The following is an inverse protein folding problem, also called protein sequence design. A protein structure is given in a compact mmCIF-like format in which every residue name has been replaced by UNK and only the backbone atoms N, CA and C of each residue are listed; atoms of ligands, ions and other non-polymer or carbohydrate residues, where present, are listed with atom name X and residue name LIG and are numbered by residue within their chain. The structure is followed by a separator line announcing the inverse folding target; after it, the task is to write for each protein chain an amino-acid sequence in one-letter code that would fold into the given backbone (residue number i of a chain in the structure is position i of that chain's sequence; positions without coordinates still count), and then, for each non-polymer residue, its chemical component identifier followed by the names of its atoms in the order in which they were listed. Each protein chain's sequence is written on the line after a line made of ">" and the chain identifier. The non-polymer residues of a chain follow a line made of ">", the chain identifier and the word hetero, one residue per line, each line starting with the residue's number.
data_IF_273047002625
#
_entry.id   IF_273047002625
#
_cell.length_a   1.000
_cell.length_b   1.000
_cell.length_c   1.000
_cell.angle_alpha   90.00
_cell.angle_beta   90.00
_cell.angle_gamma   90.00
#
_symmetry.space_group_name_H-M   'P 1'
#
loop_
_entity.id
_entity.type
_entity.pdbx_description
1 polymer ?
#
# COMPACT_ATOMS: atom_id res chain seq x y z
N UNK A 1 32.42 -17.90 53.90
CA UNK A 1 32.30 -17.17 52.54
C UNK A 1 31.19 -17.38 51.47
N UNK A 2 30.08 -16.72 51.77
CA UNK A 2 28.93 -17.15 50.98
C UNK A 2 28.76 -16.55 49.86
N UNK A 3 29.45 -16.77 48.78
CA UNK A 3 29.33 -15.93 47.03
C UNK A 3 28.09 -16.09 46.63
N UNK A 4 27.36 -14.89 46.80
CA UNK A 4 26.04 -14.57 45.97
C UNK A 4 26.18 -14.80 44.54
N UNK A 5 26.12 -15.67 43.86
CA UNK A 5 25.84 -15.64 42.62
C UNK A 5 24.39 -15.10 42.13
N UNK A 6 25.09 -13.75 41.74
CA UNK A 6 23.83 -12.93 41.14
C UNK A 6 23.40 -13.59 39.67
N UNK A 7 22.51 -14.04 39.66
CA UNK A 7 21.88 -14.24 38.32
C UNK A 7 21.47 -13.04 37.77
N UNK A 8 22.10 -12.63 36.82
CA UNK A 8 21.29 -11.35 36.08
C UNK A 8 20.52 -11.85 35.20
N UNK A 9 19.24 -11.49 34.84
CA UNK A 9 17.94 -12.07 34.16
C UNK A 9 18.32 -11.16 32.94
N UNK A 10 19.26 -11.13 32.15
CA UNK A 10 18.98 -10.70 30.49
C UNK A 10 17.44 -10.69 30.04
N UNK A 11 16.99 -9.64 30.35
CA UNK A 11 15.62 -9.44 29.73
C UNK A 11 15.26 -9.21 28.39
N UNK A 12 15.75 -10.11 27.77
CA UNK A 12 16.00 -9.69 26.13
C UNK A 12 14.73 -9.53 25.45
N UNK A 13 14.52 -8.24 25.45
CA UNK A 13 13.22 -7.22 24.87
C UNK A 13 13.03 -7.44 23.50
N UNK A 14 12.73 -8.73 23.18
CA UNK A 14 11.87 -8.83 21.42
C UNK A 14 10.71 -7.82 21.24
N UNK A 15 11.95 -6.50 20.53
CA UNK A 15 11.04 -5.48 19.47
C UNK A 15 10.37 -6.56 18.58
N UNK A 16 9.22 -7.00 19.06
CA UNK A 16 8.16 -7.33 17.86
C UNK A 16 7.96 -6.19 16.45
N UNK A 17 9.06 -6.13 15.73
CA UNK A 17 8.68 -5.12 14.74
C UNK A 17 7.29 -5.54 13.99
N UNK A 18 6.32 -4.64 14.40
CA UNK A 18 4.99 -4.93 13.36
C UNK A 18 5.42 -5.18 12.08
N UNK A 19 5.19 -6.08 11.42
CA UNK A 19 4.89 -5.70 9.80
C UNK A 19 3.80 -5.68 9.86
N UNK A 20 3.12 -4.66 9.49
CA UNK A 20 2.24 -4.29 8.56
C UNK A 20 1.61 -5.69 7.82
N UNK A 21 0.75 -6.72 7.88
CA UNK A 21 0.41 -7.43 6.87
C UNK A 21 -0.21 -6.89 5.40
N UNK A 22 0.32 -6.81 4.57
CA UNK A 22 0.18 -6.87 3.50
C UNK A 22 -1.06 -7.68 2.85
N UNK A 23 -2.34 -6.61 2.39
CA UNK A 23 -3.59 -7.53 2.38
C UNK A 23 -3.33 -8.76 0.90
N UNK A 24 -4.24 -9.41 1.29
CA UNK A 24 -3.78 -10.83 0.64
C UNK A 24 -3.88 -10.43 -1.03
N UNK A 25 -4.91 -9.82 -1.42
CA UNK A 25 -5.46 -9.23 -3.07
C UNK A 25 -4.04 -8.41 -3.38
N UNK A 26 -3.66 -8.12 -2.60
CA UNK A 26 -2.12 -7.31 -3.25
C UNK A 26 -0.67 -8.37 -2.76
N UNK A 27 -0.81 -9.45 -2.42
CA UNK A 27 0.24 -10.21 -2.27
C UNK A 27 1.32 -10.37 -3.09
N UNK A 28 2.49 -10.34 -3.66
CA UNK A 28 3.27 -10.81 -4.77
C UNK A 28 2.71 -9.72 -6.08
N UNK A 29 2.06 -8.46 -5.73
CA UNK A 29 1.44 -7.41 -6.58
C UNK A 29 3.37 -6.98 -6.90
N UNK A 30 3.20 -6.37 -8.50
CA UNK A 30 5.03 -5.72 -9.00
C UNK A 30 4.54 -4.16 -8.50
N UNK A 31 5.00 -3.76 -7.67
CA UNK A 31 5.25 -2.46 -7.32
C UNK A 31 5.74 -1.67 -8.12
N UNK A 32 7.06 -2.07 -8.81
CA UNK A 32 7.33 -1.11 -9.79
C UNK A 32 6.84 -0.94 -11.15
N UNK A 33 6.42 -2.18 -11.68
CA UNK A 33 5.23 -2.15 -12.89
C UNK A 33 4.28 -1.48 -12.60
N UNK A 34 3.71 -1.03 -11.05
CA UNK A 34 2.49 -0.26 -10.79
C UNK A 34 3.01 1.31 -11.06
N UNK A 35 4.17 1.79 -10.78
CA UNK A 35 4.45 3.13 -10.79
C UNK A 35 4.74 3.53 -11.98
N UNK A 36 5.52 2.42 -12.88
CA UNK A 36 5.52 2.68 -13.92
C UNK A 36 4.48 2.80 -15.01
N UNK A 37 3.21 2.36 -14.51
CA UNK A 37 2.03 2.50 -15.13
C UNK A 37 1.32 3.71 -14.54
N UNK A 38 1.51 3.79 -13.33
CA UNK A 38 1.14 5.01 -12.74
C UNK A 38 1.19 6.50 -13.54
N UNK A 39 2.58 6.59 -13.66
CA UNK A 39 3.53 7.51 -14.59
C UNK A 39 3.61 7.61 -15.82
N UNK A 40 3.15 6.38 -16.97
CA UNK A 40 2.84 6.05 -17.79
C UNK A 40 1.55 7.09 -18.51
N UNK A 41 0.28 6.64 -17.62
CA UNK A 41 -1.28 6.69 -17.97
C UNK A 41 -1.34 7.77 -17.01
N UNK A 42 -0.81 8.96 -16.53
CA UNK A 42 -1.01 10.28 -16.09
C UNK A 42 -1.80 10.32 -14.58
N UNK A 43 -1.82 9.24 -14.19
CA UNK A 43 -3.00 9.12 -12.87
C UNK A 43 -2.72 10.36 -12.10
N UNK A 44 -1.41 10.91 -11.37
CA UNK A 44 -0.88 11.47 -10.37
C UNK A 44 -1.80 13.18 -11.01
N UNK A 45 -0.88 12.98 -11.84
CA UNK A 45 -1.83 14.93 -13.06
C UNK A 45 -3.32 14.97 -12.83
N UNK A 46 -4.43 13.56 -12.84
CA UNK A 46 -5.14 13.81 -13.22
C UNK A 46 -5.95 13.87 -11.34
N UNK A 47 -5.48 12.88 -10.71
CA UNK A 47 -5.99 12.58 -9.41
C UNK A 47 -5.09 14.07 -8.61
N UNK A 48 -4.14 15.08 -9.14
CA UNK A 48 -3.82 16.21 -8.50
C UNK A 48 -4.85 17.80 -8.68
N UNK A 49 -5.87 17.72 -10.42
CA UNK A 49 -6.93 17.86 -10.75
C UNK A 49 -8.59 17.91 -9.85
N UNK A 50 -8.29 17.04 -8.92
CA UNK A 50 -9.50 15.97 -8.39
C UNK A 50 -10.00 16.15 -7.21
N UNK A 51 -8.17 16.35 -6.67
CA UNK A 51 -7.78 16.93 -5.00
C UNK A 51 -7.55 18.65 -5.25
N UNK A 52 -7.80 19.27 -5.49
CA UNK A 52 -7.20 20.35 -5.61
C UNK A 52 -5.34 21.01 -5.43
N UNK A 53 -5.19 19.72 -6.46
CA UNK A 53 -3.80 20.23 -6.56
C UNK A 53 -2.66 19.52 -5.85
N UNK A 54 -3.47 18.37 -4.89
CA UNK A 54 -2.56 17.21 -4.12
C UNK A 54 -2.69 16.22 -4.27
N UNK A 55 -2.57 15.48 -5.59
CA UNK A 55 -2.15 14.42 -5.94
C UNK A 55 -2.38 12.90 -5.03
N UNK A 56 -1.31 13.48 -3.69
CA UNK A 56 -1.22 12.10 -2.34
C UNK A 56 -2.18 12.22 -1.65
N UNK A 57 -3.17 13.26 -1.53
CA UNK A 57 -4.39 13.34 -1.14
C UNK A 57 -5.04 11.62 -1.34
N UNK A 58 -4.98 11.59 -2.14
CA UNK A 58 -5.89 10.00 -2.41
C UNK A 58 -5.15 8.78 -2.10
N UNK A 59 -4.04 8.71 -1.59
CA UNK A 59 -3.50 7.63 -0.90
C UNK A 59 -4.13 7.49 0.91
N UNK A 60 -5.20 8.55 0.72
CA UNK A 60 -5.11 8.65 2.41
C UNK A 60 -6.57 7.51 2.47
N UNK A 61 -6.85 6.83 3.47
CA UNK A 61 -7.96 5.89 3.46
C UNK A 61 -9.48 6.53 4.10
N UNK A 62 -9.37 7.68 3.97
CA UNK A 62 -10.44 8.73 4.71
C UNK A 62 -11.54 8.76 3.51
N UNK A 63 -12.73 8.28 3.99
CA UNK A 63 -13.87 8.23 3.30
C UNK A 63 -14.46 6.91 2.70
N UNK A 64 -15.02 6.76 1.39
CA UNK A 64 -15.10 5.87 0.90
C UNK A 64 -14.54 4.49 0.39
N UNK A 65 -13.58 4.94 0.09
CA UNK A 65 -12.42 3.96 -0.49
C UNK A 65 -11.34 3.72 0.88
N UNK A 66 -11.73 2.73 1.64
CA UNK A 66 -10.52 2.47 3.29
C UNK A 66 -10.81 0.91 3.35
N UNK A 67 -11.11 0.23 2.23
CA UNK A 67 -10.39 -1.01 2.04
C UNK A 67 -9.69 -1.68 0.86
N UNK A 68 -8.99 -2.28 1.13
CA UNK A 68 -7.91 -3.14 -0.07
C UNK A 68 -9.03 -3.30 -1.64
N UNK A 69 -10.05 -4.06 -1.16
CA UNK A 69 -10.95 -4.29 -2.49
C UNK A 69 -11.51 -3.50 -3.09
N UNK A 70 -12.07 -2.42 -2.04
CA UNK A 70 -12.53 -0.98 -2.60
C UNK A 70 -11.55 -0.45 -3.38
N UNK A 71 -10.20 -0.67 -3.08
CA UNK A 71 -9.20 0.57 -3.66
C UNK A 71 -8.99 -0.21 -5.31
N UNK A 72 -8.74 -1.71 -4.72
CA UNK A 72 -8.57 -2.26 -6.39
C UNK A 72 -9.94 -2.16 -7.19
N UNK A 73 -10.92 -1.84 -6.59
CA UNK A 73 -12.21 -2.14 -7.38
C UNK A 73 -12.46 -0.66 -8.36
N UNK A 74 -12.06 0.36 -7.40
CA UNK A 74 -11.76 1.95 -7.57
C UNK A 74 -11.03 1.88 -9.21
N UNK A 75 -9.56 0.93 -9.13
CA UNK A 75 -8.86 0.96 -9.92
C UNK A 75 -9.25 0.67 -11.23
N UNK A 76 -9.95 -0.71 -11.04
CA UNK A 76 -10.22 -1.16 -12.27
C UNK A 76 -11.76 -0.30 -13.08
N UNK A 77 -11.85 0.37 -12.23
CA UNK A 77 -13.66 1.31 -12.75
C UNK A 77 -13.05 2.61 -13.55
N UNK A 78 -11.44 3.06 -13.10
CA UNK A 78 -10.50 3.91 -13.84
C UNK A 78 -10.19 3.12 -14.96
N UNK A 79 -9.56 2.29 -14.86
CA UNK A 79 -9.30 1.19 -16.12
C UNK A 79 -9.93 1.30 -17.13
N UNK A 80 -11.47 0.74 -16.81
CA UNK A 80 -12.84 1.01 -17.85
C UNK A 80 -12.85 2.14 -18.32
N UNK A 81 -13.21 3.33 -17.30
CA UNK A 81 -14.07 4.17 -18.38
C UNK A 81 -13.07 5.30 -18.83
N UNK A 82 -11.72 5.11 -18.38
CA UNK A 82 -10.53 5.68 -19.40
C UNK A 82 -10.04 4.87 -20.35
N UNK A 83 -10.04 3.83 -20.44
CA UNK A 83 -10.01 2.46 -21.53
C UNK A 83 -8.09 2.63 -21.76
N UNK A 84 -7.67 2.47 -20.31
CA UNK A 84 -6.21 2.03 -19.90
C UNK A 84 -5.67 0.95 -20.62
N UNK A 85 -6.68 -0.47 -20.65
CA UNK A 85 -6.96 -1.54 -21.54
C UNK A 85 -5.65 -2.32 -20.59
N UNK A 86 -5.36 -1.90 -19.10
CA UNK A 86 -4.56 -2.86 -18.33
C UNK A 86 -5.25 -4.21 -18.19
N UNK A 87 -4.25 -5.42 -17.81
CA UNK A 87 -4.26 -6.49 -17.62
C UNK A 87 -5.08 -6.51 -16.03
N UNK A 88 -5.97 -7.50 -15.53
CA UNK A 88 -6.26 -7.84 -14.04
C UNK A 88 -4.35 -7.87 -13.12
N UNK A 89 -3.37 -8.45 -13.26
CA UNK A 89 -2.52 -8.52 -12.55
C UNK A 89 -1.76 -6.68 -12.88
N UNK A 90 -2.01 -6.08 -13.75
CA UNK A 90 -1.67 -4.57 -13.71
C UNK A 90 -2.78 -3.82 -13.15
N UNK A 91 -3.61 -4.15 -13.03
CA UNK A 91 -4.57 -3.43 -12.54
C UNK A 91 -4.24 -3.34 -10.61
N UNK A 92 -4.10 -4.82 -10.30
CA UNK A 92 -3.48 -4.95 -9.35
C UNK A 92 -1.58 -4.05 -8.69
N UNK A 93 -0.90 -3.95 -9.57
CA UNK A 93 -0.13 -3.93 -8.83
C UNK A 93 0.05 -1.91 -9.10
N UNK A 94 -1.03 -1.51 -9.66
CA UNK A 94 -1.22 0.07 -9.55
C UNK A 94 -1.53 0.54 -8.24
#
# INVERSE_FOLDING_TARGET
>A
MRTSKAIAWAFILSVASGALAEPLIFRGADLKLGQQLIEQNNCSKCHADKTGGNANAIYRPLGQINTSGLLRGMVEQCNSSLNFQMFPEEVTAV
#
